data_IF_703740410394
#
_entry.id   IF_703740410394
#
_cell.length_a   1.000
_cell.length_b   1.000
_cell.length_c   1.000
_cell.angle_alpha   90.00
_cell.angle_beta   90.00
_cell.angle_gamma   90.00
#
_symmetry.space_group_name_H-M   'P 1'
#
loop_
_entity.id
_entity.type
_entity.pdbx_description
1 polymer ?
#
# COMPACT_ATOMS: atom_id res chain seq x y z
N UNK A 1 -3.87 6.00 -16.45
CA UNK A 1 -2.52 6.69 -16.92
C UNK A 1 -2.79 7.35 -18.24
N UNK A 2 -2.48 8.26 -18.69
CA UNK A 2 -2.72 9.03 -20.31
C UNK A 2 -1.08 9.40 -20.97
N UNK A 3 -0.84 9.33 -21.60
CA UNK A 3 0.61 9.79 -22.39
C UNK A 3 -0.10 10.20 -23.71
N UNK A 4 0.25 10.81 -24.27
CA UNK A 4 0.50 12.02 -25.74
C UNK A 4 1.38 11.53 -26.35
N UNK A 5 1.47 11.16 -27.99
CA UNK A 5 2.84 11.24 -28.55
C UNK A 5 2.49 11.53 -29.73
N UNK A 6 3.02 11.94 -30.64
CA UNK A 6 2.88 12.49 -32.06
C UNK A 6 3.14 11.40 -32.97
N UNK A 7 3.59 10.45 -32.65
CA UNK A 7 4.12 9.10 -33.66
C UNK A 7 3.09 7.82 -32.77
N UNK A 8 2.37 7.26 -33.73
CA UNK A 8 1.92 5.95 -32.79
C UNK A 8 3.18 5.54 -32.37
N UNK A 9 2.79 4.77 -31.13
CA UNK A 9 3.32 3.49 -30.40
C UNK A 9 3.01 2.14 -30.72
N UNK A 10 4.55 1.68 -30.98
CA UNK A 10 4.89 0.40 -31.22
C UNK A 10 4.98 -0.94 -29.91
N UNK A 11 5.61 -0.10 -29.21
CA UNK A 11 6.07 -1.23 -28.24
C UNK A 11 5.48 -0.72 -26.65
N UNK A 12 4.58 -1.75 -26.03
CA UNK A 12 3.64 -0.86 -24.96
C UNK A 12 3.67 -1.85 -23.67
N UNK A 13 4.68 -1.92 -22.27
CA UNK A 13 4.65 -3.07 -21.65
C UNK A 13 3.97 -2.36 -20.29
N UNK A 14 3.22 -3.19 -19.60
CA UNK A 14 2.97 -2.69 -18.17
C UNK A 14 3.33 -3.98 -17.23
N UNK A 15 4.31 -3.55 -16.24
CA UNK A 15 4.88 -4.28 -15.45
C UNK A 15 3.95 -4.31 -14.24
N UNK A 16 3.41 -5.12 -13.22
CA UNK A 16 3.00 -5.21 -11.90
C UNK A 16 4.34 -5.84 -11.03
N UNK A 17 5.27 -4.98 -10.20
CA UNK A 17 5.68 -5.50 -8.73
C UNK A 17 4.81 -6.07 -7.91
N UNK A 18 4.85 -6.92 -7.13
CA UNK A 18 3.61 -7.20 -5.75
C UNK A 18 4.94 -8.73 -5.46
N UNK A 19 5.12 -8.72 -3.71
CA UNK A 19 5.56 -9.41 -3.66
C UNK A 19 7.26 -9.88 -3.64
N UNK A 20 7.40 -9.46 -4.47
CA UNK A 20 9.29 -9.38 -4.64
C UNK A 20 8.99 -10.45 -6.20
N UNK A 21 7.88 -10.27 -6.88
CA UNK A 21 7.35 -10.75 -8.29
C UNK A 21 7.25 -9.56 -8.67
N UNK A 22 7.72 -9.40 -10.05
CA UNK A 22 7.47 -8.71 -11.45
C UNK A 22 6.37 -10.03 -12.24
N UNK A 23 5.16 -8.93 -12.32
CA UNK A 23 4.32 -9.68 -13.32
C UNK A 23 3.86 -8.79 -14.78
N UNK A 24 4.65 -9.58 -15.56
CA UNK A 24 3.99 -8.33 -16.85
C UNK A 24 2.32 -8.62 -17.46
N UNK A 25 1.75 -7.64 -17.42
CA UNK A 25 -0.05 -7.40 -17.64
C UNK A 25 -0.10 -7.37 -19.03
N UNK A 26 -1.26 -8.41 -19.42
CA UNK A 26 -1.66 -8.80 -21.07
C UNK A 26 -2.81 -7.64 -21.09
N UNK A 27 -2.84 -7.11 -22.37
CA UNK A 27 -3.99 -6.76 -23.18
C UNK A 27 -5.03 -7.32 -22.89
N UNK A 28 -6.42 -6.71 -22.68
CA UNK A 28 -7.18 -7.18 -23.38
C UNK A 28 -7.98 -8.02 -21.87
N UNK A 29 -6.94 -8.52 -20.98
CA UNK A 29 -7.03 -9.63 -19.50
C UNK A 29 -6.75 -8.48 -18.12
N UNK A 30 -5.58 -7.93 -18.67
CA UNK A 30 -5.08 -6.84 -16.94
C UNK A 30 -5.36 -6.03 -17.66
N UNK A 31 -5.09 -5.29 -18.23
CA UNK A 31 -5.54 -3.17 -18.79
C UNK A 31 -6.11 -3.21 -20.22
N UNK A 32 -6.46 -2.47 -20.24
CA UNK A 32 -7.40 -1.49 -21.36
C UNK A 32 -6.33 -0.47 -22.19
N UNK A 33 -6.17 -0.25 -23.63
CA UNK A 33 -5.78 0.59 -24.27
C UNK A 33 -7.34 1.47 -24.81
N UNK A 34 -7.22 3.05 -24.64
CA UNK A 34 -8.02 3.77 -25.94
C UNK A 34 -7.50 4.20 -25.74
N UNK A 35 -7.32 4.65 -27.33
CA UNK A 35 -6.45 5.35 -27.73
C UNK A 35 -7.13 6.49 -28.82
N UNK A 36 -6.93 7.66 -29.02
CA UNK A 36 -7.66 8.99 -29.36
C UNK A 36 -6.60 9.77 -30.08
N UNK A 37 -6.99 10.09 -31.05
CA UNK A 37 -6.42 11.68 -32.24
C UNK A 37 -5.66 10.20 -33.15
N UNK A 38 -4.76 10.90 -34.02
CA UNK A 38 -3.81 10.25 -34.91
C UNK A 38 -4.75 11.46 -36.09
N UNK A 39 -4.52 10.94 -37.34
CA UNK A 39 -4.90 11.59 -38.90
C UNK A 39 -4.37 13.28 -38.58
N UNK A 40 -2.96 12.80 -38.24
CA UNK A 40 -2.13 14.45 -38.20
C UNK A 40 -2.59 15.18 -36.85
N UNK A 41 -3.07 14.86 -36.06
CA UNK A 41 -3.40 15.03 -34.51
C UNK A 41 -2.18 13.90 -33.77
N UNK A 42 -1.84 14.77 -32.70
CA UNK A 42 -1.28 13.89 -31.96
C UNK A 42 -2.54 12.55 -31.11
N UNK A 43 -1.58 11.69 -30.81
CA UNK A 43 -1.87 10.63 -30.56
C UNK A 43 -2.15 10.53 -28.66
N UNK A 44 -3.03 9.90 -28.22
CA UNK A 44 -3.69 10.07 -26.88
C UNK A 44 -3.59 8.92 -26.01
N UNK A 45 -3.15 8.00 -25.69
CA UNK A 45 -2.98 6.81 -24.88
C UNK A 45 -3.66 7.05 -23.48
N UNK A 46 -4.80 6.01 -23.10
CA UNK A 46 -5.36 5.54 -21.91
C UNK A 46 -5.35 4.73 -21.31
N UNK A 47 -4.33 4.59 -20.44
CA UNK A 47 -3.98 2.94 -19.65
C UNK A 47 -5.34 2.97 -18.97
N UNK A 48 -6.04 2.01 -18.76
CA UNK A 48 -7.02 1.22 -18.14
C UNK A 48 -6.62 0.11 -17.24
N UNK A 49 -5.57 -0.06 -16.02
CA UNK A 49 -5.45 -0.97 -15.13
C UNK A 49 -6.66 -2.08 -14.44
N UNK A 50 -6.61 -3.01 -14.91
CA UNK A 50 -8.30 -3.16 -14.26
C UNK A 50 -7.96 -3.72 -12.67
N UNK A 51 -8.97 -3.30 -11.59
CA UNK A 51 -8.93 -3.77 -10.26
C UNK A 51 -8.51 -5.19 -9.94
N UNK A 52 -9.06 -6.32 -10.41
CA UNK A 52 -8.36 -7.60 -10.81
C UNK A 52 -7.05 -8.04 -10.26
N UNK A 53 -6.26 -7.09 -11.15
CA UNK A 53 -4.56 -7.05 -10.59
C UNK A 53 -4.26 -6.94 -9.01
N UNK A 54 -5.09 -6.51 -8.71
CA UNK A 54 -4.59 -5.41 -7.47
C UNK A 54 -5.85 -6.00 -5.97
N UNK A 55 -6.38 -7.47 -6.45
CA UNK A 55 -7.00 -8.23 -5.25
C UNK A 55 -6.60 -8.33 -4.26
N UNK A 56 -5.37 -8.87 -3.62
CA UNK A 56 -4.85 -9.23 -2.45
C UNK A 56 -4.51 -7.90 -1.71
N UNK A 57 -4.16 -8.53 -0.37
CA UNK A 57 -3.29 -7.33 0.38
C UNK A 57 -1.87 -6.73 0.01
N UNK A 58 -1.32 -6.13 0.15
CA UNK A 58 0.40 -6.17 -0.58
C UNK A 58 0.25 -4.69 -1.04
N UNK A 59 1.73 -4.46 -1.15
CA UNK A 59 2.23 -3.32 -1.97
C UNK A 59 2.18 -3.41 -2.92
N UNK A 60 1.97 -2.60 -4.21
CA UNK A 60 2.21 -2.46 -5.50
C UNK A 60 2.79 -1.43 -5.88
N UNK A 61 3.80 -1.87 -7.00
CA UNK A 61 4.47 -0.89 -7.65
C UNK A 61 3.71 -0.90 -9.46
N UNK A 62 3.49 -0.43 -9.98
CA UNK A 62 3.48 -0.29 -11.57
C UNK A 62 4.41 0.62 -12.31
N UNK A 63 4.94 0.27 -13.46
CA UNK A 63 6.19 0.62 -14.35
C UNK A 63 5.07 0.29 -15.84
N UNK A 64 5.30 1.46 -16.91
CA UNK A 64 4.42 1.86 -17.68
C UNK A 64 5.89 1.70 -18.71
N UNK A 65 5.93 0.97 -19.39
CA UNK A 65 7.25 1.09 -20.46
C UNK A 65 6.23 1.65 -22.52
N UNK A 66 6.45 2.75 -22.87
CA UNK A 66 6.01 2.77 -24.23
C UNK A 66 7.58 3.45 -25.47
N UNK A 67 7.36 2.69 -26.54
CA UNK A 67 8.12 3.23 -27.53
C UNK A 67 7.92 3.81 -28.41
N UNK A 68 7.76 4.34 -29.21
CA UNK A 68 7.36 5.21 -30.81
C UNK A 68 7.83 4.41 -31.29
N UNK A 69 7.60 4.79 -33.58
CA UNK A 69 8.58 4.37 -34.02
C UNK A 69 9.55 5.13 -34.53
N UNK A 70 10.05 5.87 -33.84
CA UNK A 70 11.11 6.59 -34.00
C UNK A 70 12.41 6.45 -33.07
N UNK A 71 11.54 5.17 -32.15
CA UNK A 71 12.32 4.59 -31.03
C UNK A 71 12.65 5.31 -29.70
N UNK A 72 11.80 6.54 -29.80
CA UNK A 72 11.66 7.16 -28.38
C UNK A 72 11.21 6.71 -27.17
N UNK A 73 11.78 6.26 -25.46
CA UNK A 73 10.97 5.69 -24.99
C UNK A 73 10.71 6.73 -23.81
N UNK A 74 9.72 6.10 -23.60
CA UNK A 74 9.05 7.13 -21.99
C UNK A 74 8.51 5.37 -21.02
N UNK A 75 9.08 5.57 -19.82
CA UNK A 75 9.24 5.03 -18.39
C UNK A 75 8.61 5.83 -17.46
N UNK A 76 8.17 5.24 -16.63
CA UNK A 76 7.74 5.91 -15.10
C UNK A 76 8.51 5.30 -14.02
N UNK A 77 10.10 5.21 -14.35
CA UNK A 77 10.65 4.54 -13.54
C UNK A 77 11.50 5.88 -12.58
N UNK A 78 11.96 5.37 -11.27
CA UNK A 78 12.84 6.06 -10.22
C UNK A 78 13.99 6.64 -10.99
N UNK A 79 14.54 6.35 -11.83
CA UNK A 79 15.85 6.38 -12.80
C UNK A 79 15.66 7.65 -13.56
N UNK A 80 14.02 7.88 -14.08
CA UNK A 80 13.78 8.86 -14.77
C UNK A 80 13.02 10.27 -13.98
N UNK A 81 13.27 10.26 -13.19
CA UNK A 81 12.79 11.14 -12.15
C UNK A 81 11.15 11.39 -12.11
N UNK A 82 10.83 10.53 -13.01
CA UNK A 82 8.91 10.12 -13.37
C UNK A 82 8.47 9.81 -12.01
N UNK A 83 7.32 9.63 -11.84
CA UNK A 83 6.66 9.19 -10.61
C UNK A 83 6.20 7.82 -10.75
N UNK A 84 7.45 7.11 -9.48
CA UNK A 84 6.54 5.39 -9.34
C UNK A 84 5.17 5.80 -8.80
N UNK A 85 4.78 4.89 -9.22
CA UNK A 85 3.10 4.43 -9.00
C UNK A 85 3.05 2.98 -8.04
N UNK A 86 3.48 3.76 -6.84
CA UNK A 86 3.21 2.75 -5.90
C UNK A 86 2.16 2.80 -4.83
N UNK A 87 1.29 2.04 -4.37
CA UNK A 87 0.49 1.62 -3.60
C UNK A 87 0.17 0.71 -2.45
N UNK A 88 -0.59 0.82 -1.52
CA UNK A 88 -0.75 -0.41 -0.34
C UNK A 88 -1.90 -0.42 -1.00
N UNK A 89 -2.64 -2.23 -0.85
CA UNK A 89 -4.15 -2.38 -0.88
C UNK A 89 -3.74 -3.21 0.92
N UNK A 90 -5.05 -2.89 1.58
CA UNK A 90 -5.29 -3.31 2.86
C UNK A 90 -6.69 -3.67 3.35
N UNK A 91 -7.15 -4.66 3.15
CA UNK A 91 -8.42 -5.30 3.56
C UNK A 91 -8.48 -6.24 5.07
N UNK A 92 -7.48 -6.59 5.39
CA UNK A 92 -7.41 -7.74 6.65
C UNK A 92 -7.47 -6.54 7.75
N UNK A 93 -8.68 -6.50 8.80
CA UNK A 93 -8.25 -5.50 10.06
C UNK A 93 -7.73 -5.77 10.60
N UNK A 94 -7.00 -4.94 11.47
CA UNK A 94 -5.91 -5.17 12.54
C UNK A 94 -6.76 -6.02 13.81
N UNK A 95 -5.35 -6.80 14.40
CA UNK A 95 -6.18 -7.70 15.54
C UNK A 95 -5.76 -6.85 16.63
N UNK A 96 -6.00 -6.95 17.88
CA UNK A 96 -5.24 -7.01 19.12
C UNK A 96 -6.27 -7.55 20.02
N UNK A 97 -5.23 -7.74 21.46
CA UNK A 97 -5.82 -8.50 22.56
C UNK A 97 -4.98 -8.08 23.78
N UNK A 98 -5.78 -8.00 25.13
CA UNK A 98 -5.16 -8.12 26.42
C UNK A 98 -4.67 -9.15 26.54
N UNK A 99 -3.40 -9.41 26.68
CA UNK A 99 -2.60 -10.43 26.74
C UNK A 99 -2.25 -10.78 28.55
N UNK A 100 -2.07 -10.08 29.81
CA UNK A 100 -2.09 -10.02 30.79
C UNK A 100 -3.07 -9.90 31.91
N UNK A 101 -4.26 -9.93 31.27
CA UNK A 101 -5.80 -9.55 32.40
C UNK A 101 -6.99 -10.43 31.70
N UNK A 102 -7.19 -10.88 33.10
CA UNK A 102 -8.90 -11.76 32.44
C UNK A 102 -9.88 -11.20 32.05
N UNK A 103 -10.99 -11.09 31.69
CA UNK A 103 -12.42 -11.01 31.95
C UNK A 103 -13.15 -11.57 34.09
N UNK A 104 -13.71 -10.41 34.02
CA UNK A 104 -14.65 -10.28 35.04
C UNK A 104 -13.65 -10.75 36.49
N UNK A 105 -12.39 -10.44 36.39
CA UNK A 105 -10.92 -10.28 37.26
C UNK A 105 -10.89 -9.30 37.91
N UNK A 106 -10.64 -9.32 39.41
CA UNK A 106 -10.54 -8.10 40.36
C UNK A 106 -9.18 -7.72 40.27
N UNK A 107 -8.45 -6.64 40.12
CA UNK A 107 -7.08 -6.55 40.16
C UNK A 107 -6.76 -5.50 41.14
N UNK A 108 -6.03 -5.31 41.88
CA UNK A 108 -5.44 -3.97 42.16
C UNK A 108 -5.00 -3.27 41.79
N UNK A 109 -4.98 -1.77 42.17
CA UNK A 109 -4.75 -0.65 41.15
C UNK A 109 -3.50 0.03 41.17
N UNK A 110 -2.88 -0.75 41.89
CA UNK A 110 -1.28 -0.16 42.49
C UNK A 110 -0.45 -1.00 41.74
N UNK A 111 0.15 -0.12 41.02
CA UNK A 111 1.06 -0.13 39.41
C UNK A 111 0.67 -1.63 39.26
N UNK A 112 -0.50 -1.18 38.82
CA UNK A 112 -0.71 -2.47 37.51
C UNK A 112 -0.25 -1.97 35.84
N UNK A 113 0.63 -2.78 35.53
CA UNK A 113 0.72 -2.70 34.06
C UNK A 113 0.15 -3.64 33.06
N UNK A 114 -0.43 -3.37 32.11
CA UNK A 114 -1.33 -3.50 30.89
C UNK A 114 -0.44 -4.17 29.99
N UNK A 115 -0.52 -5.19 29.66
CA UNK A 115 0.11 -5.74 28.61
C UNK A 115 -0.78 -6.02 27.17
N UNK A 116 -0.28 -5.65 25.91
CA UNK A 116 -1.47 -5.71 25.04
C UNK A 116 -0.29 -6.37 23.29
N UNK A 117 -0.91 -7.25 22.72
CA UNK A 117 -0.97 -7.43 21.58
C UNK A 117 -1.52 -6.82 20.53
N UNK A 118 -0.63 -6.09 19.48
CA UNK A 118 -1.50 -5.74 18.46
C UNK A 118 -0.89 -6.04 17.14
N UNK A 119 -1.52 -6.43 16.02
CA UNK A 119 -0.91 -6.75 14.70
C UNK A 119 -1.37 -6.69 13.41
N UNK A 120 -1.27 -6.88 12.63
CA UNK A 120 -1.75 -6.37 11.15
C UNK A 120 -0.66 -7.09 10.09
N UNK A 121 -1.27 -7.32 8.67
CA UNK A 121 -0.96 -8.11 7.88
C UNK A 121 0.29 -7.17 7.01
N UNK A 122 0.12 -6.07 7.31
CA UNK A 122 0.90 -4.99 6.24
C UNK A 122 1.41 -4.02 7.02
N UNK A 123 0.54 -2.94 7.89
CA UNK A 123 1.10 -1.78 8.60
C UNK A 123 0.07 -1.24 9.90
N UNK A 124 0.79 -1.53 11.23
CA UNK A 124 -0.17 -0.61 12.18
C UNK A 124 0.60 0.86 11.82
N UNK A 125 -0.54 2.25 11.90
CA UNK A 125 -0.02 3.56 11.90
C UNK A 125 0.16 3.72 12.95
N UNK A 126 -1.45 3.83 14.29
CA UNK A 126 -1.04 3.80 15.54
C UNK A 126 -1.65 2.96 16.68
N UNK A 127 -1.77 2.69 17.95
CA UNK A 127 -2.01 2.27 18.58
C UNK A 127 -2.75 2.58 19.58
N UNK A 128 -3.81 3.14 19.74
CA UNK A 128 -4.34 3.80 21.13
C UNK A 128 -5.40 3.16 22.38
N UNK A 129 -4.91 3.75 23.41
CA UNK A 129 -5.70 3.29 24.21
C UNK A 129 -6.43 4.14 25.33
N UNK A 130 -7.69 4.22 25.06
CA UNK A 130 -8.49 4.92 25.65
C UNK A 130 -8.87 4.13 27.53
N UNK A 131 -9.47 4.83 28.51
CA UNK A 131 -9.44 4.56 30.07
C UNK A 131 -11.00 5.69 29.91
N UNK A 132 -11.98 5.03 30.04
CA UNK A 132 -13.17 5.74 30.53
C UNK A 132 -13.78 6.73 29.73
N UNK A 133 -12.86 7.42 28.94
CA UNK A 133 -13.01 8.58 28.06
C UNK A 133 -12.51 8.59 26.76
N UNK A 134 -13.71 8.05 25.59
CA UNK A 134 -12.72 8.08 24.16
C UNK A 134 -12.76 9.24 24.08
N UNK A 135 -12.79 10.63 24.00
CA UNK A 135 -12.52 11.65 24.12
C UNK A 135 -10.94 11.94 24.18
N UNK A 136 -10.26 11.38 25.10
CA UNK A 136 -8.71 11.61 25.83
C UNK A 136 -8.15 10.32 25.47
N UNK A 137 -7.12 10.22 24.39
CA UNK A 137 -6.19 9.29 24.55
C UNK A 137 -5.22 8.91 25.87
N UNK A 138 -5.27 7.81 26.72
CA UNK A 138 -4.75 7.32 27.48
C UNK A 138 -3.23 7.05 27.57
N UNK A 139 -2.85 6.38 26.45
CA UNK A 139 -1.30 6.36 25.90
C UNK A 139 -1.88 5.87 24.29
N UNK A 140 -0.53 6.54 23.58
CA UNK A 140 -0.45 6.36 21.96
C UNK A 140 0.74 5.85 21.58
N UNK A 141 1.00 4.65 20.80
CA UNK A 141 2.18 4.48 20.05
C UNK A 141 2.10 4.79 18.87
N UNK A 142 2.83 5.49 17.94
CA UNK A 142 3.35 5.90 16.51
C UNK A 142 3.97 4.92 16.02
N UNK A 143 3.99 4.91 14.92
CA UNK A 143 4.34 4.05 13.35
C UNK A 143 5.33 3.48 14.01
N UNK A 144 6.42 4.42 14.62
CA UNK A 144 8.03 4.40 14.71
C UNK A 144 8.18 3.26 15.62
N UNK A 145 7.53 4.02 17.02
CA UNK A 145 7.67 3.20 17.93
C UNK A 145 7.40 1.41 18.35
N UNK A 146 5.62 1.49 17.20
CA UNK A 146 5.18 0.15 16.68
C UNK A 146 6.35 -0.60 16.16
N UNK A 147 6.82 0.07 14.97
CA UNK A 147 8.21 -0.52 13.71
C UNK A 147 8.94 -1.29 14.98
N UNK A 148 9.65 -0.82 16.19
CA UNK A 148 10.61 -0.71 17.29
C UNK A 148 10.32 -1.91 18.18
N UNK A 149 9.17 -1.82 18.94
CA UNK A 149 8.22 -2.86 18.94
C UNK A 149 8.28 -4.19 18.41
N UNK A 150 7.90 -4.20 17.35
CA UNK A 150 7.21 -5.43 16.25
C UNK A 150 8.66 -6.02 16.50
N UNK A 151 10.21 -5.39 15.88
CA UNK A 151 11.34 -5.93 15.79
C UNK A 151 11.76 -6.89 16.66
N UNK A 152 11.35 -5.92 17.75
CA UNK A 152 12.19 -6.76 19.13
C UNK A 152 11.08 -8.00 19.54
N UNK A 153 10.10 -8.01 18.88
CA UNK A 153 9.41 -9.25 19.69
C UNK A 153 8.61 -9.04 20.60
N UNK A 154 8.33 -7.59 21.17
CA UNK A 154 7.73 -6.56 22.06
C UNK A 154 6.46 -6.93 22.92
N UNK A 155 5.78 -6.36 23.57
CA UNK A 155 4.61 -6.26 23.88
C UNK A 155 4.21 -4.61 24.06
N UNK A 156 2.87 -4.19 23.76
CA UNK A 156 2.80 -2.90 23.69
C UNK A 156 1.99 -2.64 25.60
N UNK A 157 2.97 -2.04 26.30
CA UNK A 157 2.49 -2.05 27.64
C UNK A 157 2.52 -0.84 28.19
N UNK A 158 1.49 -0.37 29.36
CA UNK A 158 1.38 1.04 29.79
C UNK A 158 0.68 0.10 31.66
N UNK A 159 1.08 1.42 32.43
CA UNK A 159 0.52 1.63 33.40
C UNK A 159 -0.21 2.02 33.92
N UNK A 160 -1.15 1.72 34.75
CA UNK A 160 -2.76 2.35 35.52
C UNK A 160 -2.49 3.02 36.69
#
# INVERSE_FOLDING_TARGET
>A
MTETNPDALQNICITLFKNNQTIILQEGTDYRIEVRGGNGQWYEYIYTVLAKNFADDGVYRLTFYSEDAAGNIAENTLDTKKQEIGFGVDKTKPNMAVTNLESDTTYPLENLTVSLSAGDNLLLQSVVVYLDDYSKAYKTWTAEEIAAIVADQGEFTFDI
#
